data_IF_369267370549
#
_entry.id   IF_369267370549
#
_cell.length_a   1.000
_cell.length_b   1.000
_cell.length_c   1.000
_cell.angle_alpha   90.00
_cell.angle_beta   90.00
_cell.angle_gamma   90.00
#
_symmetry.space_group_name_H-M   'P 1'
#
loop_
_entity.id
_entity.type
_entity.pdbx_description
1 polymer ?
#
# COMPACT_ATOMS: atom_id res chain seq x y z
N UNK A 1 0.91 8.99 -26.35
CA UNK A 1 0.74 8.39 -27.16
C UNK A 1 0.69 7.11 -26.95
N UNK A 2 1.78 6.23 -25.42
CA UNK A 2 1.73 4.81 -25.12
C UNK A 2 0.62 4.82 -24.00
N UNK A 3 -0.19 5.41 -23.62
CA UNK A 3 -1.57 5.16 -22.77
C UNK A 3 -2.52 4.75 -23.86
N UNK A 4 -2.69 5.65 -24.90
CA UNK A 4 -3.46 5.33 -25.92
C UNK A 4 -3.54 4.11 -26.65
N UNK A 5 -1.99 3.63 -27.32
CA UNK A 5 -2.14 2.34 -27.60
C UNK A 5 -2.16 1.28 -26.67
N UNK A 6 -2.19 1.61 -25.47
CA UNK A 6 -2.16 0.35 -24.25
C UNK A 6 -3.81 0.34 -24.54
N UNK A 7 -4.44 1.40 -24.24
CA UNK A 7 -5.66 1.03 -23.82
C UNK A 7 -6.39 0.39 -25.67
N UNK A 8 -5.97 0.96 -26.64
CA UNK A 8 -6.27 0.27 -27.50
C UNK A 8 -5.68 -0.97 -27.89
N UNK A 9 -4.77 -1.24 -27.80
CA UNK A 9 -4.17 -2.66 -27.46
C UNK A 9 -5.41 -3.45 -26.37
N UNK A 10 -5.35 -3.01 -25.35
CA UNK A 10 -6.70 -3.72 -24.16
C UNK A 10 -7.80 -4.11 -24.64
N UNK A 11 -8.68 -3.05 -25.63
CA UNK A 11 -9.83 -3.31 -26.08
C UNK A 11 -9.75 -4.34 -27.03
N UNK A 12 -8.71 -4.36 -27.79
CA UNK A 12 -8.65 -5.40 -28.99
C UNK A 12 -8.11 -6.97 -28.71
N UNK A 13 -7.54 -6.98 -27.11
CA UNK A 13 -7.73 -8.23 -26.88
C UNK A 13 -8.43 -8.49 -26.04
N UNK A 14 -9.30 -8.51 -25.47
CA UNK A 14 -10.51 -8.51 -24.63
C UNK A 14 -11.26 -9.81 -24.96
N UNK A 15 -11.64 -9.71 -25.99
CA UNK A 15 -12.89 -11.27 -27.18
C UNK A 15 -11.88 -12.53 -26.58
N UNK A 16 -10.69 -12.06 -27.29
CA UNK A 16 -9.30 -13.11 -27.10
C UNK A 16 -9.31 -13.55 -25.55
N UNK A 17 -9.17 -13.06 -24.49
CA UNK A 17 -8.89 -12.95 -23.31
C UNK A 17 -10.09 -14.13 -22.55
N UNK A 18 -11.00 -13.02 -22.97
CA UNK A 18 -13.02 -14.05 -22.03
C UNK A 18 -12.63 -15.66 -23.27
N UNK A 19 -12.13 -15.83 -24.15
CA UNK A 19 -12.31 -17.31 -25.54
C UNK A 19 -11.17 -17.45 -24.10
N UNK A 20 -10.11 -17.25 -23.69
CA UNK A 20 -8.85 -18.14 -23.30
C UNK A 20 -9.48 -18.56 -21.89
N UNK A 21 -10.21 -17.72 -20.91
CA UNK A 21 -10.63 -18.29 -19.74
C UNK A 21 -11.96 -18.89 -19.52
N UNK A 22 -12.21 -19.16 -21.08
CA UNK A 22 -13.49 -20.03 -20.92
C UNK A 22 -13.21 -21.57 -21.26
N UNK A 23 -11.99 -21.12 -21.97
CA UNK A 23 -11.49 -22.56 -22.49
C UNK A 23 -10.32 -23.58 -22.02
N UNK A 24 -10.10 -22.43 -20.40
CA UNK A 24 -8.73 -22.57 -19.34
C UNK A 24 -10.21 -23.69 -18.67
N UNK A 25 -11.56 -22.84 -18.20
CA UNK A 25 -12.35 -23.63 -17.20
C UNK A 25 -12.76 -25.48 -18.25
N UNK A 26 -13.50 -24.90 -19.65
CA UNK A 26 -13.36 -26.27 -20.42
C UNK A 26 -12.60 -27.35 -19.89
N UNK A 27 -11.58 -27.01 -19.87
CA UNK A 27 -10.16 -28.28 -20.03
C UNK A 27 -9.76 -28.63 -18.26
N UNK A 28 -10.14 -27.65 -17.89
CA UNK A 28 -10.05 -28.11 -15.64
C UNK A 28 -11.48 -28.39 -15.34
N UNK A 29 -12.61 -28.13 -15.53
CA UNK A 29 -13.77 -28.35 -14.77
C UNK A 29 -13.91 -30.01 -14.94
N UNK A 30 -14.12 -30.32 -13.32
CA UNK A 30 -14.61 -32.11 -13.56
C UNK A 30 -15.56 -32.66 -14.33
N UNK A 31 -17.00 -31.74 -14.70
CA UNK A 31 -18.02 -31.96 -15.20
C UNK A 31 -18.19 -31.79 -16.63
N UNK A 32 -17.15 -31.31 -17.24
CA UNK A 32 -16.60 -31.10 -18.84
C UNK A 32 -15.80 -32.32 -18.87
N UNK A 33 -16.72 -33.17 -20.33
CA UNK A 33 -15.83 -33.84 -20.84
C UNK A 33 -14.36 -33.95 -21.70
N UNK A 34 -13.91 -32.37 -22.01
CA UNK A 34 -12.80 -32.21 -22.16
C UNK A 34 -11.79 -32.11 -20.95
N UNK A 35 -12.17 -32.27 -19.60
CA UNK A 35 -11.39 -32.00 -18.82
C UNK A 35 -10.91 -33.61 -18.39
N UNK A 36 -11.35 -34.42 -19.34
CA UNK A 36 -10.73 -35.88 -19.20
C UNK A 36 -10.03 -36.48 -20.24
N UNK A 37 -10.24 -35.57 -21.10
CA UNK A 37 -9.07 -35.76 -22.30
C UNK A 37 -7.17 -35.63 -21.92
N UNK A 38 -6.45 -36.92 -22.53
CA UNK A 38 -4.92 -36.46 -22.66
C UNK A 38 -4.68 -35.07 -22.48
N UNK A 39 -3.74 -34.96 -21.59
CA UNK A 39 -2.84 -33.44 -21.82
C UNK A 39 -4.05 -32.22 -21.28
N UNK A 40 -5.42 -32.46 -20.99
CA UNK A 40 -6.33 -31.87 -20.62
C UNK A 40 -5.90 -30.71 -19.58
N UNK A 41 -5.13 -31.35 -18.56
CA UNK A 41 -4.39 -30.12 -17.59
C UNK A 41 -3.64 -29.53 -17.88
N UNK A 42 -2.69 -29.60 -18.87
CA UNK A 42 -1.52 -29.03 -19.77
C UNK A 42 -2.21 -27.56 -21.04
N UNK A 43 -3.38 -28.09 -21.38
CA UNK A 43 -4.15 -27.09 -22.07
C UNK A 43 -5.13 -26.30 -21.45
N UNK A 44 -5.55 -26.55 -20.96
CA UNK A 44 -6.04 -25.68 -19.33
C UNK A 44 -4.98 -25.02 -18.52
N UNK A 45 -3.90 -25.29 -18.13
CA UNK A 45 -3.01 -24.32 -17.80
C UNK A 45 -2.03 -23.33 -18.90
N UNK A 46 -2.22 -23.76 -20.23
CA UNK A 46 -1.41 -23.04 -21.02
C UNK A 46 -2.91 -21.92 -21.69
N UNK A 47 -4.10 -22.12 -21.87
CA UNK A 47 -5.53 -20.90 -21.61
C UNK A 47 -5.32 -20.58 -20.25
N UNK A 48 -4.93 -20.91 -19.30
CA UNK A 48 -5.15 -19.83 -17.74
C UNK A 48 -3.85 -18.91 -17.94
N UNK A 49 -2.75 -19.66 -18.65
CA UNK A 49 -1.95 -18.26 -18.50
C UNK A 49 -1.86 -17.31 -19.46
N UNK A 50 -2.14 -17.45 -20.91
CA UNK A 50 -2.93 -16.75 -22.20
C UNK A 50 -3.96 -15.87 -20.56
N UNK A 51 -5.06 -16.13 -20.64
CA UNK A 51 -5.72 -15.34 -19.95
C UNK A 51 -4.96 -13.96 -19.04
N UNK A 52 -4.23 -14.91 -17.88
CA UNK A 52 -3.78 -14.17 -16.90
C UNK A 52 -2.74 -13.01 -17.53
N UNK A 53 -2.30 -13.10 -18.55
CA UNK A 53 -1.32 -12.38 -19.26
C UNK A 53 -1.78 -11.13 -20.06
N UNK A 54 -2.91 -11.14 -20.50
CA UNK A 54 -3.77 -10.71 -21.32
C UNK A 54 -5.08 -9.49 -20.55
N UNK A 55 -5.87 -10.17 -19.42
CA UNK A 55 -6.84 -10.39 -18.72
C UNK A 55 -6.95 -8.66 -18.31
N UNK A 56 -7.42 -8.15 -17.87
CA UNK A 56 -8.10 -6.73 -16.87
C UNK A 56 -7.96 -6.83 -15.82
N UNK A 57 -7.18 -6.20 -14.86
CA UNK A 57 -6.77 -6.07 -13.56
C UNK A 57 -7.40 -5.22 -12.51
N UNK A 58 -9.13 -5.58 -12.40
CA UNK A 58 -9.60 -4.42 -12.08
C UNK A 58 -9.40 -4.76 -10.23
N UNK A 59 -9.88 -3.33 -9.66
CA UNK A 59 -9.50 -3.22 -8.39
C UNK A 59 -10.35 -4.54 -7.21
N UNK A 60 -9.83 -5.11 -6.89
CA UNK A 60 -9.98 -6.63 -6.11
C UNK A 60 -11.13 -5.69 -4.90
N UNK A 61 -11.87 -6.51 -4.33
CA UNK A 61 -12.76 -6.28 -3.08
C UNK A 61 -12.09 -7.21 -2.07
N UNK A 62 -12.19 -6.16 -0.80
CA UNK A 62 -11.19 -6.76 0.56
C UNK A 62 -11.69 -8.00 0.47
N UNK A 63 -12.85 -8.31 0.03
CA UNK A 63 -13.56 -10.10 0.83
C UNK A 63 -13.57 -10.45 2.12
N UNK A 64 -13.16 -9.51 3.12
CA UNK A 64 -13.25 -10.00 4.76
C UNK A 64 -14.98 -9.79 5.00
N UNK A 65 -15.18 -11.30 5.52
CA UNK A 65 -16.24 -11.57 5.82
C UNK A 65 -16.77 -11.91 6.43
N UNK A 66 -15.87 -11.91 7.74
CA UNK A 66 -15.92 -12.54 8.94
C UNK A 66 -14.66 -12.68 9.45
N UNK A 67 -14.06 -12.80 10.77
CA UNK A 67 -12.90 -12.38 11.55
C UNK A 67 -13.18 -13.17 12.94
N UNK A 68 -12.02 -13.77 13.37
CA UNK A 68 -12.04 -14.46 14.68
C UNK A 68 -12.18 -13.36 16.03
N UNK A 69 -12.78 -13.12 16.64
CA UNK A 69 -13.04 -11.84 17.61
C UNK A 69 -13.40 -12.75 19.13
N UNK A 70 -11.93 -12.43 20.08
CA UNK A 70 -12.64 -13.39 21.42
C UNK A 70 -13.13 -14.94 21.56
N UNK A 71 -12.51 -15.77 19.98
CA UNK A 71 -12.73 -16.98 19.96
C UNK A 71 -14.28 -17.07 19.46
N UNK A 72 -14.68 -16.14 18.56
CA UNK A 72 -16.06 -16.30 18.18
C UNK A 72 -15.84 -15.34 16.74
N UNK A 73 -16.14 -16.65 15.39
CA UNK A 73 -16.41 -16.02 14.19
C UNK A 73 -17.36 -14.64 14.12
N UNK A 74 -16.94 -13.34 13.36
CA UNK A 74 -17.76 -12.27 13.68
C UNK A 74 -17.78 -11.46 12.29
N UNK A 75 -18.69 -11.65 11.46
CA UNK A 75 -18.87 -11.03 10.37
C UNK A 75 -18.34 -9.14 10.45
N UNK A 76 -17.85 -8.81 9.15
CA UNK A 76 -17.58 -7.71 9.00
C UNK A 76 -18.44 -6.94 7.86
N UNK A 77 -18.17 -5.84 8.23
CA UNK A 77 -18.77 -4.64 6.78
C UNK A 77 -18.25 -3.26 6.31
N UNK A 78 -17.80 -3.30 5.46
CA UNK A 78 -17.03 -2.09 4.87
C UNK A 78 -18.06 -1.23 5.07
N UNK A 79 -17.64 -0.02 5.51
CA UNK A 79 -18.46 1.65 5.80
C UNK A 79 -17.69 2.80 5.00
N UNK A 80 -17.61 3.64 4.63
CA UNK A 80 -16.90 4.90 3.80
C UNK A 80 -17.60 5.59 4.66
N UNK A 81 -16.99 5.99 5.81
CA UNK A 81 -16.94 7.14 6.59
C UNK A 81 -16.45 8.76 6.26
N UNK A 82 -15.83 8.67 5.24
CA UNK A 82 -15.21 10.38 4.48
C UNK A 82 -15.02 9.40 3.24
N UNK A 83 -15.56 10.33 2.20
CA UNK A 83 -15.67 10.18 1.03
C UNK A 83 -14.72 11.50 0.34
N UNK A 84 -13.19 11.91 -0.07
CA UNK A 84 -13.12 12.80 -0.20
C UNK A 84 -12.18 12.50 -1.62
N UNK A 85 -12.07 13.55 -3.32
CA UNK A 85 -12.21 13.06 -4.30
C UNK A 85 -11.16 11.88 -4.85
N UNK A 86 -9.97 12.01 -4.20
CA UNK A 86 -8.87 11.42 -4.00
C UNK A 86 -8.67 10.09 -3.26
N UNK A 87 -9.29 10.10 -2.23
CA UNK A 87 -9.16 9.27 -1.13
C UNK A 87 -10.47 8.60 -0.30
N UNK A 88 -11.07 7.54 0.15
CA UNK A 88 -12.21 7.12 0.60
C UNK A 88 -11.41 6.90 2.63
N UNK A 89 -12.22 6.91 3.16
CA UNK A 89 -11.81 6.53 4.83
C UNK A 89 -12.62 5.11 5.12
N UNK A 90 -12.29 4.28 4.64
CA UNK A 90 -13.03 2.79 4.97
C UNK A 90 -12.92 2.13 6.45
N UNK A 91 -14.29 2.29 7.10
CA UNK A 91 -13.95 1.59 8.77
C UNK A 91 -14.40 0.05 7.99
N UNK A 92 -14.25 -1.00 9.08
CA UNK A 92 -13.97 -2.67 8.88
C UNK A 92 -14.85 -2.62 10.17
N UNK A 93 -16.38 -2.52 10.46
CA UNK A 93 -17.15 -2.24 11.39
C UNK A 93 -17.80 -4.28 11.83
N UNK A 94 -17.66 -4.63 12.40
CA UNK A 94 -17.86 -5.86 13.39
C UNK A 94 -19.84 -5.78 13.37
N UNK A 95 -20.26 -6.40 12.70
CA UNK A 95 -21.55 -6.78 12.61
C UNK A 95 -22.17 -7.38 14.11
N UNK A 96 -21.83 -6.51 15.31
CA UNK A 96 -22.59 -6.71 16.56
C UNK A 96 -22.97 -5.21 16.94
N UNK A 97 -23.54 -5.42 18.39
CA UNK A 97 -24.54 -4.21 18.87
C UNK A 97 -23.21 -3.45 19.25
N UNK A 98 -23.82 -2.33 19.58
CA UNK A 98 -23.12 -1.16 19.98
C UNK A 98 -22.51 -1.42 21.34
N UNK A 99 -23.03 -2.10 22.14
CA UNK A 99 -22.88 -2.50 23.91
C UNK A 99 -22.16 -3.26 23.86
N UNK A 100 -22.04 -4.59 22.29
CA UNK A 100 -20.80 -5.62 22.44
C UNK A 100 -19.22 -5.05 21.94
N UNK A 101 -19.70 -4.09 20.75
CA UNK A 101 -18.40 -3.36 20.37
C UNK A 101 -17.76 -2.50 21.42
N UNK A 102 -18.49 -1.91 21.96
CA UNK A 102 -18.06 -1.24 23.56
C UNK A 102 -17.45 -1.79 24.52
N UNK A 103 -17.61 -3.55 24.83
CA UNK A 103 -17.45 -3.98 25.57
C UNK A 103 -16.25 -4.66 25.13
N UNK A 104 -16.06 -5.26 23.80
CA UNK A 104 -14.59 -5.63 23.49
C UNK A 104 -13.34 -4.73 23.84
N UNK A 105 -13.33 -3.20 24.14
CA UNK A 105 -12.56 -2.27 24.58
C UNK A 105 -11.55 -2.21 23.45
N UNK A 106 -11.34 -2.49 21.99
CA UNK A 106 -10.59 -2.15 21.58
C UNK A 106 -10.01 -0.83 20.72
N UNK A 107 -8.93 -1.03 20.62
CA UNK A 107 -7.57 0.49 20.51
C UNK A 107 -8.53 0.96 18.62
N UNK A 108 -8.78 2.09 18.31
CA UNK A 108 -9.25 2.46 17.13
C UNK A 108 -7.77 2.48 16.42
N UNK A 109 -7.71 2.05 15.29
CA UNK A 109 -6.48 1.88 14.71
C UNK A 109 -6.67 2.57 13.24
N UNK A 110 -6.14 3.50 12.55
CA UNK A 110 -6.22 4.33 10.92
C UNK A 110 -4.79 3.41 10.34
N UNK A 111 -4.93 2.75 9.38
CA UNK A 111 -3.95 2.14 8.66
C UNK A 111 -3.99 2.83 7.32
N UNK A 112 -3.61 3.68 7.34
CA UNK A 112 -2.78 4.55 5.70
C UNK A 112 -2.04 3.44 4.70
N UNK A 113 -2.87 3.50 4.15
CA UNK A 113 -2.20 2.52 2.49
C UNK A 113 -1.54 3.26 1.82
N UNK A 114 -0.36 2.32 1.06
CA UNK A 114 0.44 3.16 -0.19
C UNK A 114 -0.46 3.84 -1.21
N UNK A 115 0.02 4.80 -1.52
CA UNK A 115 -0.63 5.54 -2.93
C UNK A 115 0.81 5.22 -3.20
N UNK A 116 1.04 3.92 -3.98
CA UNK A 116 1.95 3.64 -4.68
C UNK A 116 2.22 2.30 -5.97
N UNK A 117 0.99 2.80 -6.80
CA UNK A 117 0.22 1.97 -8.15
C UNK A 117 -0.17 0.66 -7.47
N UNK A 118 -0.82 0.65 -6.48
CA UNK A 118 -1.52 -0.49 -5.65
C UNK A 118 -2.72 -0.05 -5.09
N UNK A 119 -4.25 -0.92 -5.20
CA UNK A 119 -4.83 -0.77 -4.21
C UNK A 119 -4.82 -1.27 -2.96
N UNK A 120 -5.21 -0.49 -1.87
CA UNK A 120 -5.43 -0.42 -0.71
C UNK A 120 -5.44 -2.27 -0.23
N UNK A 121 -6.11 -3.45 -1.37
CA UNK A 121 -6.61 -4.45 -1.02
C UNK A 121 -5.44 -5.28 -1.04
N UNK A 122 -4.49 -4.94 -1.24
CA UNK A 122 -2.89 -5.45 -1.18
C UNK A 122 -2.59 -5.55 0.56
N UNK A 123 -3.11 -4.76 1.36
CA UNK A 123 -3.26 -4.81 3.02
C UNK A 123 -4.79 -5.90 3.00
N UNK A 124 -5.20 -6.36 2.63
CA UNK A 124 -5.93 -7.39 3.32
C UNK A 124 -5.96 -7.97 4.32
N UNK A 125 -4.59 -8.81 4.19
CA UNK A 125 -3.70 -9.31 5.16
C UNK A 125 -3.54 -8.67 6.76
N UNK A 126 -3.40 -7.36 6.25
CA UNK A 126 -2.98 -6.39 7.10
C UNK A 126 -4.68 -6.27 8.10
N UNK A 127 -5.36 -5.83 7.25
CA UNK A 127 -6.56 -5.36 8.03
C UNK A 127 -6.72 -7.15 8.53
N UNK A 128 -6.91 -8.06 8.28
CA UNK A 128 -8.08 -8.92 8.44
C UNK A 128 -7.14 -9.10 9.85
N UNK A 129 -5.96 -9.29 9.89
CA UNK A 129 -5.22 -9.67 11.35
C UNK A 129 -5.06 -8.64 12.38
N UNK A 130 -5.55 -7.55 11.74
CA UNK A 130 -5.45 -6.10 12.96
C UNK A 130 -7.28 -6.52 13.62
N UNK A 131 -8.30 -6.68 12.71
CA UNK A 131 -9.40 -6.76 13.44
C UNK A 131 -9.45 -7.53 13.81
N UNK A 132 -8.54 -8.78 14.47
CA UNK A 132 -9.08 -9.72 15.69
C UNK A 132 -9.08 -9.12 16.99
N UNK A 133 -8.19 -7.84 17.29
CA UNK A 133 -8.08 -7.37 18.50
C UNK A 133 -8.07 -5.68 18.30
N UNK A 134 -8.26 -4.81 17.16
CA UNK A 134 -8.55 -3.63 16.79
C UNK A 134 -9.54 -3.39 16.05
N UNK A 135 -9.98 -1.81 16.33
CA UNK A 135 -11.02 -0.99 15.49
C UNK A 135 -10.30 -0.65 14.21
N UNK A 136 -10.54 -1.20 12.52
CA UNK A 136 -9.79 -0.71 11.78
C UNK A 136 -10.14 0.38 10.88
N UNK A 137 -9.72 1.07 10.49
CA UNK A 137 -9.47 2.20 10.02
C UNK A 137 -8.63 1.97 8.35
N UNK A 138 -9.15 2.00 7.01
CA UNK A 138 -7.93 2.15 6.09
C UNK A 138 -7.73 3.51 5.15
N UNK A 139 -7.33 3.71 4.65
CA UNK A 139 -7.45 4.96 4.15
C UNK A 139 -7.26 4.13 2.29
N UNK A 140 -8.13 4.40 1.12
CA UNK A 140 -8.60 3.81 0.08
C UNK A 140 -8.35 4.61 -0.65
N UNK A 141 -7.17 4.90 -1.46
CA UNK A 141 -6.79 5.51 -2.75
C UNK A 141 -7.53 5.35 -3.78
N UNK A 142 -8.32 6.31 -4.73
CA UNK A 142 -8.98 6.34 -6.03
C UNK A 142 -8.15 6.59 -7.00
N UNK A 143 -8.31 5.50 -8.05
CA UNK A 143 -7.40 5.84 -9.10
C UNK A 143 -7.49 7.12 -9.58
N UNK A 144 -6.48 7.70 -10.25
CA UNK A 144 -6.07 8.77 -10.48
C UNK A 144 -7.29 9.14 -11.66
N UNK A 145 -7.17 8.13 -12.85
CA UNK A 145 -8.14 8.24 -14.32
C UNK A 145 -9.42 8.42 -13.63
N UNK A 146 -10.07 8.18 -12.64
CA UNK A 146 -11.29 8.11 -12.20
C UNK A 146 -11.35 9.53 -11.63
N UNK A 147 -10.78 10.26 -11.48
CA UNK A 147 -11.32 11.98 -10.64
C UNK A 147 -10.98 13.03 -11.55
N UNK A 148 -12.29 13.36 -11.97
CA UNK A 148 -12.28 14.24 -12.82
C UNK A 148 -11.64 15.96 -12.39
N UNK A 149 -10.84 16.37 -13.59
CA UNK A 149 -10.19 17.33 -13.13
C UNK A 149 -10.75 18.78 -12.77
N UNK A 150 -12.13 19.29 -12.63
CA UNK A 150 -12.69 19.88 -11.60
C UNK A 150 -12.86 19.47 -10.16
N UNK A 151 -12.23 18.32 -9.61
CA UNK A 151 -11.66 18.27 -8.59
C UNK A 151 -10.20 18.72 -8.10
N UNK A 152 -9.38 19.38 -9.07
CA UNK A 152 -8.11 20.14 -8.94
C UNK A 152 -7.03 19.53 -8.91
N UNK A 153 -5.99 19.30 -8.66
CA UNK A 153 -4.65 18.85 -8.80
C UNK A 153 -4.26 17.92 -7.46
N UNK A 154 -4.12 17.27 -7.42
CA UNK A 154 -3.38 16.26 -5.88
C UNK A 154 -2.34 16.33 -5.62
N UNK A 155 -1.27 16.56 -5.04
CA UNK A 155 0.12 17.56 -4.62
C UNK A 155 0.30 16.42 -3.60
N UNK A 156 1.55 16.07 -3.04
CA UNK A 156 1.91 15.77 -1.63
C UNK A 156 1.25 16.19 -0.38
N UNK A 157 1.31 17.67 -0.63
CA UNK A 157 1.02 18.15 0.58
C UNK A 157 -0.46 18.02 0.73
N UNK A 158 -1.77 17.66 -0.16
CA UNK A 158 -2.70 17.50 -0.12
C UNK A 158 -2.70 16.26 1.03
N UNK A 159 -2.29 15.16 0.26
CA UNK A 159 -1.57 14.01 0.77
C UNK A 159 -1.56 14.05 2.59
N UNK A 160 -1.14 14.74 2.89
CA UNK A 160 -0.52 15.60 4.34
C UNK A 160 -1.96 15.76 5.01
N UNK A 161 -2.39 16.42 4.46
CA UNK A 161 -3.79 17.20 5.02
C UNK A 161 -5.08 16.32 5.05
N UNK A 162 -4.92 15.32 3.83
CA UNK A 162 -5.78 14.38 4.28
C UNK A 162 -5.86 13.84 5.61
N UNK A 163 -4.81 12.85 5.69
CA UNK A 163 -3.84 12.11 6.51
C UNK A 163 -4.69 13.00 7.97
N UNK A 164 -4.25 14.30 8.22
CA UNK A 164 -4.60 15.12 9.33
C UNK A 164 -6.02 15.48 9.46
N UNK A 165 -6.65 15.22 8.61
CA UNK A 165 -7.98 15.20 8.67
C UNK A 165 -8.92 14.03 8.76
N UNK A 166 -8.15 12.74 8.52
CA UNK A 166 -8.56 11.38 9.14
C UNK A 166 -8.01 11.07 10.61
N UNK A 167 -6.63 11.55 10.84
CA UNK A 167 -6.58 11.63 12.54
C UNK A 167 -7.29 12.43 13.11
N UNK A 168 -7.65 13.90 12.85
CA UNK A 168 -8.59 14.55 13.54
C UNK A 168 -9.99 14.30 13.79
N UNK A 169 -10.31 13.26 12.45
CA UNK A 169 -12.15 12.79 12.55
C UNK A 169 -12.05 11.48 13.56
N UNK A 170 -11.07 10.95 13.72
CA UNK A 170 -11.13 9.64 14.56
C UNK A 170 -10.21 9.69 16.01
N UNK A 171 -9.12 11.01 15.97
CA UNK A 171 -8.62 11.01 17.23
C UNK A 171 -9.71 11.87 18.55
N UNK A 172 -8.56 11.66 19.95
CA UNK A 172 -7.70 11.73 20.31
C UNK A 172 -6.99 9.82 20.54
N UNK A 173 -7.95 9.17 21.16
CA UNK A 173 -7.86 7.86 21.41
C UNK A 173 -7.59 7.11 19.87
N UNK A 174 -6.57 7.26 19.21
CA UNK A 174 -6.28 6.86 18.14
C UNK A 174 -4.53 6.10 17.74
N UNK A 175 -4.56 5.26 17.09
CA UNK A 175 -3.18 4.75 16.59
C UNK A 175 -2.97 4.61 15.46
N UNK A 176 -1.86 5.06 14.98
CA UNK A 176 -1.95 5.51 13.13
C UNK A 176 -0.61 4.25 13.23
N UNK A 177 -0.88 3.60 11.94
CA UNK A 177 0.08 2.64 11.23
C UNK A 177 0.29 3.05 9.53
N UNK A 178 1.29 3.23 9.14
CA UNK A 178 1.54 3.61 7.85
C UNK A 178 2.38 2.56 7.01
N UNK A 179 2.26 1.92 6.10
CA UNK A 179 3.07 0.62 5.25
C UNK A 179 4.05 1.68 4.37
N UNK A 180 5.12 1.41 3.99
CA UNK A 180 5.60 1.62 3.03
C UNK A 180 5.69 2.92 2.82
N UNK A 181 5.06 3.58 1.90
CA UNK A 181 5.78 4.95 0.58
C UNK A 181 5.36 6.03 1.59
N UNK A 182 4.08 5.86 2.66
CA UNK A 182 3.22 6.83 3.61
C UNK A 182 4.06 7.00 4.93
N UNK A 183 4.81 6.24 5.00
CA UNK A 183 5.89 6.92 6.68
C UNK A 183 6.12 7.85 5.88
N UNK A 184 6.28 8.49 5.37
CA UNK A 184 7.15 9.96 5.39
C UNK A 184 6.07 11.08 5.26
N UNK A 185 4.90 10.77 4.82
CA UNK A 185 4.05 12.01 4.76
C UNK A 185 3.42 11.91 5.74
N UNK A 186 3.08 10.74 6.20
CA UNK A 186 2.43 10.43 8.13
C UNK A 186 3.15 10.81 8.88
N UNK A 187 4.38 10.42 9.49
CA UNK A 187 5.18 11.60 9.52
C UNK A 187 5.15 12.83 9.67
N UNK A 188 4.96 13.16 8.66
CA UNK A 188 5.30 14.62 8.34
C UNK A 188 3.96 15.54 9.17
N UNK A 189 2.86 14.77 8.72
CA UNK A 189 1.18 15.32 9.21
C UNK A 189 1.59 15.14 10.10
N UNK A 190 1.91 14.10 11.54
CA UNK A 190 2.08 14.27 13.00
C UNK A 190 2.78 15.29 13.63
N UNK A 191 4.29 15.51 12.74
CA UNK A 191 5.15 16.04 12.99
C UNK A 191 4.32 17.79 12.81
N UNK A 192 3.61 17.99 11.96
CA UNK A 192 3.06 19.52 11.82
C UNK A 192 1.70 19.83 12.68
N UNK A 193 0.92 18.53 13.25
CA UNK A 193 -0.11 18.53 14.46
C UNK A 193 0.67 18.85 15.61
N UNK A 194 2.40 18.13 15.76
CA UNK A 194 2.42 18.05 16.99
C UNK A 194 2.96 19.69 17.40
N UNK A 195 3.55 20.49 16.22
CA UNK A 195 4.03 21.47 15.99
C UNK A 195 2.95 22.47 16.30
N UNK A 196 1.50 22.13 15.82
CA UNK A 196 0.45 23.21 16.45
C UNK A 196 -0.13 22.79 17.78
N UNK A 197 0.31 22.04 18.42
CA UNK A 197 0.21 21.62 19.31
C UNK A 197 -1.64 20.66 19.29
N UNK A 198 -1.76 20.01 18.32
CA UNK A 198 -3.45 19.73 18.35
C UNK A 198 -3.44 18.80 18.87
N UNK A 199 -4.97 18.66 19.64
CA UNK A 199 -5.21 18.09 20.66
C UNK A 199 -5.69 16.67 20.37
N UNK A 200 -5.50 16.25 18.92
CA UNK A 200 -6.03 14.86 18.17
C UNK A 200 -4.70 14.68 17.57
N UNK A 201 -3.40 14.80 18.31
CA UNK A 201 -2.33 13.48 17.93
C UNK A 201 -3.02 12.33 18.14
N UNK A 202 -2.27 11.76 17.58
CA UNK A 202 -2.90 9.82 17.89
C UNK A 202 -1.69 9.64 18.99
N UNK A 203 -2.28 8.53 19.80
CA UNK A 203 -1.04 7.89 21.00
C UNK A 203 0.05 7.15 20.69
N UNK A 204 -0.05 6.76 19.19
CA UNK A 204 0.99 5.61 18.79
C UNK A 204 1.37 6.15 17.58
N UNK A 205 2.53 5.75 16.60
CA UNK A 205 2.90 5.89 15.26
C UNK A 205 3.62 5.10 15.44
N UNK A 206 2.73 3.44 14.16
CA UNK A 206 3.78 2.86 13.60
C UNK A 206 4.17 2.73 12.18
N UNK A 207 5.54 2.37 11.99
CA UNK A 207 5.94 2.90 10.42
C UNK A 207 6.74 1.44 10.07
N UNK A 208 6.14 1.62 8.72
CA UNK A 208 6.60 -0.61 8.64
C UNK A 208 7.37 -0.21 7.14
N UNK A 209 8.46 -0.32 6.91
CA UNK A 209 9.08 -0.93 5.56
C UNK A 209 9.11 0.66 4.94
N UNK A 210 9.25 1.76 5.18
CA UNK A 210 9.35 2.92 4.53
C UNK A 210 10.15 3.86 4.11
N UNK A 211 10.59 4.95 3.22
CA UNK A 211 12.05 5.69 3.10
C UNK A 211 11.83 6.91 3.85
N UNK A 212 12.05 6.72 5.17
CA UNK A 212 12.00 8.07 5.88
C UNK A 212 13.71 8.80 5.79
N UNK A 213 14.32 7.93 5.59
CA UNK A 213 16.03 8.63 4.70
C UNK A 213 16.36 7.24 4.10
N UNK A 214 16.07 7.72 2.88
CA UNK A 214 16.34 7.01 1.62
C UNK A 214 17.70 6.88 1.27
N UNK A 215 18.79 8.24 1.87
CA UNK A 215 20.10 7.90 1.72
C UNK A 215 20.78 6.67 2.47
N UNK A 216 20.08 5.79 3.37
CA UNK A 216 20.59 4.74 4.33
C UNK A 216 20.05 3.49 3.32
N UNK A 217 21.88 3.09 3.24
CA UNK A 217 21.70 1.41 2.16
C UNK A 217 20.20 1.76 1.05
N UNK A 218 20.66 2.33 -0.03
CA UNK A 218 20.08 2.57 -0.72
C UNK A 218 19.56 1.40 -2.11
N UNK A 219 18.73 1.22 -2.02
CA UNK A 219 17.73 0.00 -3.00
C UNK A 219 17.77 0.35 -4.17
N UNK A 220 17.51 -0.17 -5.21
CA UNK A 220 17.29 -0.18 -6.71
C UNK A 220 16.19 1.34 -7.02
N UNK A 221 15.30 1.32 -6.24
CA UNK A 221 14.26 2.52 -6.63
C UNK A 221 14.83 3.88 -5.93
N UNK A 222 15.86 3.59 -4.75
CA UNK A 222 16.53 4.88 -4.30
C UNK A 222 17.68 5.47 -5.60
N UNK A 223 18.19 4.30 -6.45
CA UNK A 223 19.45 4.14 -7.45
C UNK A 223 18.44 5.08 -8.85
N UNK A 224 17.45 4.36 -8.73
CA UNK A 224 16.23 5.50 -10.11
C UNK A 224 16.29 6.72 -9.69
N UNK A 225 15.67 6.86 -8.68
CA UNK A 225 15.42 8.53 -8.32
C UNK A 225 16.65 9.08 -8.52
N UNK A 226 18.01 8.97 -7.67
CA UNK A 226 19.00 9.91 -7.98
C UNK A 226 19.59 9.96 -9.28
N UNK A 227 19.77 8.94 -9.70
CA UNK A 227 20.27 8.82 -11.23
C UNK A 227 19.87 9.15 -12.18
N UNK A 228 18.51 9.76 -12.38
CA UNK A 228 17.73 10.32 -13.35
C UNK A 228 17.21 11.66 -13.01
N UNK A 229 17.56 12.61 -13.34
CA UNK A 229 17.45 13.87 -13.70
C UNK A 229 15.78 14.08 -13.57
N UNK A 230 15.03 14.98 -12.79
CA UNK A 230 13.74 15.04 -12.16
C UNK A 230 13.39 15.35 -13.76
N UNK A 231 13.30 16.51 -14.56
CA UNK A 231 12.56 16.24 -15.97
C UNK A 231 12.86 15.11 -17.06
N UNK A 232 13.26 13.83 -16.14
CA UNK A 232 13.27 12.24 -16.83
C UNK A 232 12.25 12.12 -16.48
N UNK A 233 11.77 12.14 -15.69
CA UNK A 233 10.53 11.67 -15.27
C UNK A 233 9.37 12.24 -15.61
N UNK A 234 9.18 13.67 -15.50
CA UNK A 234 8.28 14.63 -15.81
C UNK A 234 7.77 14.32 -17.54
N UNK A 235 8.87 14.08 -18.25
CA UNK A 235 8.61 13.61 -19.64
C UNK A 235 8.56 12.02 -20.03
N UNK A 236 8.64 11.14 -19.43
CA UNK A 236 8.90 9.71 -19.83
C UNK A 236 7.76 8.99 -19.52
N UNK A 237 7.47 9.20 -17.90
CA UNK A 237 6.39 8.56 -17.13
C UNK A 237 5.16 8.99 -17.02
N UNK A 238 5.16 10.59 -17.69
CA UNK A 238 3.75 11.23 -16.83
C UNK A 238 2.76 11.06 -18.54
N UNK A 239 1.87 10.47 -18.01
CA UNK A 239 0.28 10.92 -19.47
C UNK A 239 -0.64 11.31 -18.93
N UNK A 240 -1.27 12.22 -20.22
CA UNK A 240 -2.55 12.31 -20.31
C UNK A 240 -3.89 11.06 -20.03
N UNK A 241 -4.53 11.58 -18.94
CA UNK A 241 -5.58 10.18 -19.07
C UNK A 241 -6.83 10.29 -20.49
N UNK A 242 -7.19 8.97 -21.10
CA UNK A 242 -7.61 9.12 -22.08
C UNK A 242 -9.28 8.93 -22.20
N UNK A 243 -9.62 9.70 -23.05
CA UNK A 243 -11.39 9.91 -23.20
C UNK A 243 -12.10 9.10 -22.64
N UNK A 244 -11.97 7.40 -22.18
CA UNK A 244 -12.85 6.88 -22.14
C UNK A 244 -13.38 6.79 -20.04
N UNK A 245 -12.15 7.95 -19.51
CA UNK A 245 -12.30 7.91 -18.59
C UNK A 245 -12.61 9.43 -17.77
N UNK A 246 -13.07 9.32 -16.72
CA UNK A 246 -13.83 10.29 -16.10
C UNK A 246 -12.96 12.16 -15.71
N UNK A 247 -11.49 11.35 -15.86
CA UNK A 247 -10.60 11.89 -15.78
C UNK A 247 -9.65 12.29 -16.73
N UNK A 248 -10.16 12.23 -18.03
CA UNK A 248 -9.95 12.67 -19.12
C UNK A 248 -8.62 14.25 -19.23
N UNK A 249 -7.33 14.16 -19.70
CA UNK A 249 -6.59 14.48 -19.81
C UNK A 249 -5.62 15.03 -18.93
N UNK A 250 -6.41 14.84 -17.21
CA UNK A 250 -5.56 14.74 -16.36
C UNK A 250 -3.96 14.16 -16.18
N UNK A 251 -3.13 14.43 -16.04
CA UNK A 251 -1.67 13.91 -15.97
C UNK A 251 -1.87 12.87 -14.74
N UNK A 252 -1.11 11.78 -15.26
CA UNK A 252 -1.19 10.76 -14.52
C UNK A 252 0.11 10.25 -14.40
N UNK A 253 1.00 9.25 -13.78
CA UNK A 253 2.12 7.95 -13.85
C UNK A 253 1.41 6.67 -13.74
N UNK A 254 0.98 6.52 -15.33
CA UNK A 254 0.09 5.13 -14.98
C UNK A 254 0.89 3.80 -14.69
N UNK A 255 -0.11 2.94 -13.72
CA UNK A 255 -0.29 2.07 -13.01
C UNK A 255 0.36 1.21 -13.89
N UNK A 256 -0.09 0.91 -15.28
CA UNK A 256 0.89 -0.48 -16.40
C UNK A 256 2.40 0.05 -16.08
N UNK A 257 2.30 1.04 -16.41
CA UNK A 257 4.32 1.84 -16.28
C UNK A 257 5.23 1.78 -15.47
N UNK A 258 4.22 1.93 -14.00
CA UNK A 258 4.76 1.84 -12.67
C UNK A 258 5.23 -0.50 -12.74
N UNK A 259 4.56 -1.18 -12.97
CA UNK A 259 4.34 -2.41 -13.09
C UNK A 259 5.55 -2.63 -13.40
N UNK A 260 5.42 -2.40 -14.96
CA UNK A 260 6.77 -2.74 -16.23
C UNK A 260 7.95 -1.93 -15.85
N UNK A 261 7.95 -0.62 -14.88
CA UNK A 261 9.33 -0.28 -14.48
C UNK A 261 10.04 -1.11 -13.18
N UNK A 262 9.15 -1.65 -11.99
CA UNK A 262 9.70 -2.70 -10.95
C UNK A 262 9.90 -3.79 -11.95
N UNK A 263 9.20 -4.19 -13.16
CA UNK A 263 9.94 -5.67 -13.70
C UNK A 263 11.18 -5.30 -14.34
N UNK A 264 11.36 -4.22 -14.78
CA UNK A 264 12.40 -3.86 -15.60
C UNK A 264 13.83 -3.91 -14.76
N UNK A 265 13.50 -3.44 -13.88
CA UNK A 265 14.47 -3.27 -12.82
C UNK A 265 15.18 -4.40 -12.17
N UNK A 266 14.75 -5.70 -12.51
CA UNK A 266 15.30 -6.81 -12.55
C UNK A 266 15.28 -7.55 -13.74
N UNK A 267 16.64 -6.86 -13.67
CA UNK A 267 16.86 -7.56 -15.63
C UNK A 267 17.20 -9.10 -15.92
N UNK A 268 18.02 -9.25 -14.90
CA UNK A 268 18.87 -10.89 -14.66
C UNK A 268 18.01 -11.98 -14.97
N UNK A 269 17.08 -12.26 -15.93
CA UNK A 269 16.16 -13.64 -14.94
C UNK A 269 14.95 -13.68 -16.33
N UNK A 270 15.27 -12.53 -17.35
CA UNK A 270 13.24 -12.42 -17.81
C UNK A 270 12.88 -13.44 -18.78
N UNK A 271 13.07 -14.62 -18.40
CA UNK A 271 12.24 -16.10 -18.75
C UNK A 271 11.67 -16.50 -17.35
N UNK A 272 12.51 -16.38 -16.09
CA UNK A 272 12.09 -16.93 -14.92
C UNK A 272 11.57 -15.89 -14.46
N UNK A 273 11.97 -14.44 -14.09
CA UNK A 273 11.99 -13.53 -13.24
C UNK A 273 10.62 -13.43 -12.68
N UNK A 274 9.65 -13.57 -13.41
CA UNK A 274 8.13 -12.88 -13.15
C UNK A 274 7.78 -13.61 -11.86
N UNK A 275 8.11 -14.83 -12.07
CA UNK A 275 7.49 -15.91 -10.49
C UNK A 275 8.67 -15.48 -9.53
N UNK A 276 9.91 -15.47 -10.06
CA UNK A 276 11.10 -15.56 -8.96
C UNK A 276 10.95 -13.86 -7.78
N UNK A 277 10.44 -12.65 -8.93
CA UNK A 277 10.32 -11.68 -8.32
C UNK A 277 9.19 -11.75 -7.37
N UNK A 278 7.89 -12.10 -7.67
CA UNK A 278 6.80 -12.73 -6.43
C UNK A 278 7.04 -13.30 -5.55
N UNK A 279 8.16 -14.11 -6.14
CA UNK A 279 8.60 -15.49 -3.95
C UNK A 279 9.62 -14.37 -4.12
N UNK A 280 10.56 -13.40 -4.49
CA UNK A 280 10.80 -12.54 -3.87
C UNK A 280 10.41 -11.62 -2.63
N UNK A 281 9.27 -11.11 -3.49
CA UNK A 281 8.48 -10.36 -2.33
C UNK A 281 7.82 -10.38 -1.38
N UNK A 282 7.79 -11.91 -1.30
CA UNK A 282 6.94 -12.81 -0.09
C UNK A 282 8.23 -13.91 0.14
N UNK A 283 9.41 -14.00 0.18
CA UNK A 283 10.18 -14.50 0.93
C UNK A 283 10.24 -14.66 1.97
N UNK A 284 9.94 -16.07 2.38
CA UNK A 284 9.74 -16.57 3.61
C UNK A 284 9.01 -16.97 4.07
N UNK A 285 7.49 -16.75 3.52
CA UNK A 285 6.50 -16.77 3.75
C UNK A 285 6.36 -18.17 3.28
N UNK A 286 6.16 -19.13 3.53
CA UNK A 286 5.43 -21.02 3.15
C UNK A 286 4.37 -20.83 3.24
N UNK A 287 3.82 -19.95 2.75
CA UNK A 287 2.50 -20.17 2.10
C UNK A 287 2.40 -21.05 0.83
N UNK A 288 0.48 -21.50 0.95
CA UNK A 288 0.37 -22.32 -0.35
C UNK A 288 0.12 -21.75 -1.64
N UNK A 289 0.24 -22.36 -2.73
CA UNK A 289 0.65 -21.72 -4.39
C UNK A 289 -0.82 -21.24 -4.77
N UNK A 290 -2.31 -20.96 -3.96
CA UNK A 290 -3.24 -20.37 -3.69
C UNK A 290 -2.96 -19.20 -3.44
N UNK A 291 -1.92 -18.87 -2.42
CA UNK A 291 -2.14 -17.87 -1.42
C UNK A 291 -1.31 -16.71 -2.69
N UNK A 292 -0.16 -17.17 -3.42
CA UNK A 292 0.35 -16.75 -4.24
C UNK A 292 -0.19 -16.36 -5.29
N UNK A 293 -1.19 -17.05 -6.19
CA UNK A 293 -2.08 -16.93 -7.04
C UNK A 293 -3.12 -15.54 -6.79
N UNK A 294 -3.32 -15.65 -5.53
CA UNK A 294 -4.49 -14.21 -5.11
C UNK A 294 -3.54 -13.05 -4.92
N UNK A 295 -2.55 -13.31 -4.38
CA UNK A 295 -1.10 -12.15 -4.31
C UNK A 295 -0.79 -11.31 -5.75
N UNK A 296 -0.48 -12.59 -6.47
CA UNK A 296 -0.53 -12.17 -7.78
C UNK A 296 -1.39 -11.31 -8.51
N UNK A 297 -2.58 -11.71 -8.33
CA UNK A 297 -3.87 -10.99 -9.22
C UNK A 297 -4.04 -9.51 -8.29
N UNK A 298 -4.14 -9.34 -7.17
CA UNK A 298 -3.87 -8.30 -6.33
C UNK A 298 -2.71 -7.17 -6.72
N UNK A 299 -1.79 -7.54 -6.99
CA UNK A 299 -0.35 -7.19 -7.36
C UNK A 299 -0.63 -6.54 -9.11
N UNK A 300 -1.20 -6.93 -9.80
CA UNK A 300 -1.16 -6.80 -10.88
C UNK A 300 -2.45 -5.78 -11.14
N UNK A 301 -3.14 -5.36 -9.72
CA UNK A 301 -4.33 -4.94 -9.89
C UNK A 301 -3.91 -3.35 -9.58
N UNK A 302 -3.14 -2.55 -10.50
CA UNK A 302 -2.85 -1.81 -10.73
C UNK A 302 -3.72 -0.07 -10.50
N UNK A 303 -2.95 0.32 -10.14
CA UNK A 303 -3.79 1.67 -10.28
C UNK A 303 -2.88 3.43 -10.79
N UNK A 304 -3.63 4.86 -11.06
CA UNK A 304 -2.61 5.83 -11.93
C UNK A 304 -3.13 6.59 -10.47
N UNK A 305 -1.22 6.69 -10.66
CA UNK A 305 -0.80 8.24 -9.88
C UNK A 305 -1.49 9.74 -10.03
N UNK A 306 -1.53 11.08 -9.22
CA UNK A 306 -1.88 12.06 -9.98
C UNK A 306 -0.44 12.45 -10.22
N UNK A 307 0.31 12.58 -11.19
CA UNK A 307 1.39 13.38 -11.77
C UNK A 307 1.81 14.48 -10.68
N UNK A 308 1.51 15.46 -10.18
CA UNK A 308 2.07 16.38 -9.27
C UNK A 308 1.92 15.58 -7.91
N UNK A 309 1.34 14.67 -7.26
CA UNK A 309 2.03 13.41 -5.83
C UNK A 309 3.33 13.02 -6.54
N UNK A 310 2.93 12.18 -7.59
CA UNK A 310 4.21 11.76 -7.81
C UNK A 310 5.20 12.36 -7.87
N UNK A 311 5.10 13.38 -8.60
CA UNK A 311 6.77 14.11 -9.03
C UNK A 311 6.88 14.44 -7.62
N UNK A 312 6.17 15.29 -7.05
CA UNK A 312 6.43 15.93 -5.47
C UNK A 312 7.60 15.18 -4.76
N UNK A 313 6.70 13.82 -4.54
CA UNK A 313 7.01 12.59 -3.79
C UNK A 313 8.86 12.45 -4.39
N UNK A 314 9.12 12.27 -5.54
CA UNK A 314 10.12 11.71 -6.27
C UNK A 314 11.58 13.07 -6.05
N UNK A 315 10.77 14.40 -6.20
CA UNK A 315 11.76 15.59 -6.15
C UNK A 315 11.76 15.94 -4.44
N UNK A 316 10.88 15.74 -3.85
CA UNK A 316 10.76 15.89 -2.28
C UNK A 316 11.67 14.94 -1.43
N UNK A 317 11.15 13.65 -2.00
CA UNK A 317 11.79 12.20 -0.72
C UNK A 317 13.02 11.78 -1.08
N UNK A 318 13.19 11.34 -2.35
CA UNK A 318 13.95 11.01 -3.12
C UNK A 318 15.52 11.30 -3.61
N UNK A 319 15.05 12.68 -4.24
CA UNK A 319 16.49 13.62 -4.58
C UNK A 319 16.71 14.59 -3.75
N UNK A 320 15.98 16.01 -3.21
CA UNK A 320 16.19 16.54 -2.57
C UNK A 320 16.09 16.33 -0.54
N UNK A 321 15.41 14.97 -0.13
CA UNK A 321 15.60 14.78 1.36
C UNK A 321 15.26 15.38 2.17
N UNK A 322 14.13 16.05 1.61
CA UNK A 322 13.95 17.16 2.49
C UNK A 322 13.35 17.08 3.89
N UNK A 323 12.80 15.53 4.51
CA UNK A 323 12.53 15.16 5.40
C UNK A 323 13.88 15.55 6.00
N UNK A 324 14.63 13.97 5.95
CA UNK A 324 16.14 13.64 7.13
C UNK A 324 16.94 15.17 7.21
N UNK A 325 16.82 15.70 6.09
CA UNK A 325 17.66 17.33 5.97
C UNK A 325 17.14 18.38 6.93
N UNK A 326 15.57 18.02 7.25
CA UNK A 326 14.90 19.10 8.17
C UNK A 326 14.90 20.24 7.26
N UNK A 327 14.55 20.08 5.88
CA UNK A 327 14.05 21.58 4.76
C UNK A 327 12.93 21.36 3.83
N UNK A 328 11.80 20.30 4.91
CA UNK A 328 10.71 20.11 4.20
C UNK A 328 9.89 21.11 5.03
N UNK A 329 9.11 21.67 3.72
CA UNK A 329 7.68 22.79 4.43
C UNK A 329 6.66 22.36 3.23
N UNK A 330 4.83 21.97 4.60
CA UNK A 330 3.78 21.73 4.08
C UNK A 330 3.26 22.50 4.12
N UNK A 331 2.26 23.28 3.30
CA UNK A 331 1.62 24.77 3.53
C UNK A 331 2.68 26.19 4.21
N UNK A 332 3.73 25.76 3.74
CA UNK A 332 4.66 27.13 4.31
C UNK A 332 5.24 26.50 5.79
N UNK A 333 4.12 25.54 6.59
CA UNK A 333 4.98 25.32 8.06
C UNK A 333 6.09 24.54 7.59
N UNK A 334 7.27 24.63 8.25
CA UNK A 334 8.30 23.07 8.37
C UNK A 334 7.42 22.32 9.25
N UNK A 335 8.38 21.00 8.57
CA UNK A 335 8.24 19.57 9.36
C UNK A 335 8.87 19.55 9.69
N UNK A 336 8.65 19.41 11.68
CA UNK A 336 9.60 19.22 12.48
C UNK A 336 9.31 18.01 13.63
N UNK A 337 9.73 16.96 13.05
CA UNK A 337 9.71 15.33 14.10
C UNK A 337 10.19 15.63 15.35
N UNK A 338 11.16 16.41 15.49
CA UNK A 338 10.98 16.75 17.37
C UNK A 338 10.38 17.56 17.57
N UNK A 339 9.35 18.19 16.91
CA UNK A 339 8.13 18.87 17.66
C UNK A 339 7.21 17.48 18.66
N UNK A 340 7.89 16.43 18.55
CA UNK A 340 6.84 15.16 18.37
C UNK A 340 7.28 14.88 20.07
N UNK A 341 6.37 14.85 21.17
CA UNK A 341 6.57 14.58 22.28
C UNK A 341 6.38 13.33 23.15
N UNK A 342 4.42 13.37 22.64
CA UNK A 342 4.00 12.47 23.45
C UNK A 342 3.02 11.53 22.46
N UNK A 343 3.94 11.11 21.71
CA UNK A 343 2.96 9.81 20.24
C UNK A 343 4.13 8.81 20.66
N UNK A 344 3.84 7.73 21.04
CA UNK A 344 4.79 6.55 20.88
C UNK A 344 5.22 6.21 19.43
N UNK A 345 6.74 5.96 19.27
CA UNK A 345 6.82 5.54 18.03
C UNK A 345 7.79 4.45 17.79
N UNK A 346 6.82 3.47 17.00
CA UNK A 346 7.42 1.86 16.85
C UNK A 346 7.73 1.68 15.43
N UNK A 347 9.08 1.65 14.51
CA UNK A 347 9.71 1.65 13.40
C UNK A 347 9.37 -0.11 13.21
N UNK A 348 9.06 -0.59 11.91
CA UNK A 348 9.45 -1.93 11.63
C UNK A 348 10.09 -2.09 10.18
N UNK A 349 11.32 -2.90 9.88
CA UNK A 349 11.86 -3.18 8.58
C UNK A 349 12.15 -4.97 8.53
N UNK A 350 11.80 -5.25 7.39
CA UNK A 350 12.36 -6.62 6.62
C UNK A 350 13.77 -6.82 6.25
N UNK A 351 14.50 -7.57 7.27
CA UNK A 351 15.91 -8.11 7.57
C UNK A 351 16.76 -8.46 5.68
N UNK A 352 15.37 -8.97 4.83
CA UNK A 352 15.90 -8.67 3.22
C UNK A 352 14.88 -8.09 2.56
N UNK A 353 14.49 -6.74 3.22
CA UNK A 353 13.75 -5.81 2.27
C UNK A 353 14.40 -5.12 1.31
N UNK A 354 14.65 -5.16 -0.16
CA UNK A 354 14.84 -5.25 -1.01
C UNK A 354 14.08 -3.70 -1.81
N UNK A 355 13.20 -3.19 -1.16
CA UNK A 355 12.73 -1.81 -1.50
C UNK A 355 13.21 -0.65 -0.92
N UNK A 356 12.62 -1.04 0.67
CA UNK A 356 12.74 -0.13 1.97
C UNK A 356 14.64 -0.32 2.60
N UNK A 357 15.28 -0.05 2.29
CA UNK A 357 16.70 -0.69 2.48
C UNK A 357 16.88 -0.67 4.34
N UNK A 358 17.81 -1.41 5.16
CA UNK A 358 17.90 -1.55 6.25
C UNK A 358 18.47 0.10 6.64
N UNK A 359 17.77 0.61 7.39
CA UNK A 359 17.56 1.70 8.68
C UNK A 359 17.13 2.56 7.86
N UNK A 360 16.68 2.82 6.84
CA UNK A 360 15.50 4.05 5.70
C UNK A 360 14.41 4.20 6.98
N UNK A 361 13.35 3.50 7.30
CA UNK A 361 12.51 3.38 8.11
C UNK A 361 12.99 3.63 10.26
N UNK A 362 14.16 3.15 10.88
CA UNK A 362 14.50 3.91 11.67
C UNK A 362 15.19 4.80 12.07
N UNK A 363 15.30 5.82 10.84
CA UNK A 363 15.79 6.32 10.51
C UNK A 363 14.95 7.75 11.41
N UNK A 364 13.62 7.58 11.53
CA UNK A 364 12.50 8.18 12.09
C UNK A 364 13.13 8.53 13.49
N UNK A 365 13.31 7.42 14.43
CA UNK A 365 14.12 7.59 15.44
C UNK A 365 14.59 9.07 16.11
N UNK A 366 15.83 9.05 15.10
CA UNK A 366 17.16 10.09 15.12
C UNK A 366 16.23 11.15 14.98
N UNK A 367 15.10 11.37 14.14
CA UNK A 367 14.28 12.79 13.61
C UNK A 367 13.42 12.80 14.66
N UNK A 368 12.86 12.51 15.25
CA UNK A 368 12.02 11.81 16.59
C UNK A 368 12.72 12.29 17.67
N UNK A 369 13.53 12.90 17.89
CA UNK A 369 14.63 13.24 18.66
C UNK A 369 13.74 13.35 20.34
N UNK A 370 12.75 13.90 20.51
CA UNK A 370 11.99 14.31 21.80
C UNK A 370 11.21 13.55 22.27
N UNK A 371 10.81 12.41 21.31
CA UNK A 371 9.94 11.05 21.74
C UNK A 371 10.95 10.53 23.19
N UNK A 372 10.26 9.90 24.69
CA UNK A 372 10.97 9.69 25.52
C UNK A 372 11.57 8.43 24.72
N UNK A 373 12.34 7.45 25.36
CA UNK A 373 13.21 6.26 25.13
C UNK A 373 12.57 5.30 25.48
N UNK A 374 11.31 5.25 26.44
CA UNK A 374 10.69 4.00 26.81
C UNK A 374 9.23 3.92 25.60
N UNK A 375 8.70 5.09 25.02
CA UNK A 375 7.65 4.99 24.05
C UNK A 375 8.52 5.22 22.80
N UNK A 376 9.63 4.56 22.33
CA UNK A 376 10.09 4.24 21.17
C UNK A 376 10.94 2.69 21.26
N UNK A 377 10.27 2.12 19.90
CA UNK A 377 10.96 0.81 19.71
C UNK A 377 11.27 0.59 18.16
N UNK A 378 11.94 -0.49 18.41
CA UNK A 378 12.43 -0.83 16.92
C UNK A 378 12.34 -2.39 16.66
N UNK A 379 12.10 -2.92 15.53
CA UNK A 379 12.04 -4.17 15.49
C UNK A 379 12.45 -4.26 13.56
N UNK A 380 13.21 -5.18 13.39
CA UNK A 380 13.98 -6.01 12.48
C UNK A 380 13.55 -7.62 12.18
N UNK A 381 12.29 -7.27 11.09
CA UNK A 381 11.63 -9.20 11.39
C UNK A 381 12.56 -9.51 10.12
N UNK A 382 13.70 -10.79 11.53
CA UNK A 382 14.42 -11.76 10.59
C UNK A 382 13.81 -12.50 9.25
N UNK A 383 14.50 -12.81 8.02
CA UNK A 383 14.38 -13.45 7.32
C UNK A 383 12.67 -13.15 6.48
N UNK A 384 12.58 -11.46 6.69
CA UNK A 384 11.46 -11.01 6.02
C UNK A 384 11.43 -10.01 4.75
N UNK A 385 11.20 -10.42 3.79
CA UNK A 385 11.62 -9.60 2.65
C UNK A 385 10.16 -7.91 3.24
N UNK A 386 10.05 -7.17 2.09
CA UNK A 386 9.35 -5.99 2.27
C UNK A 386 8.24 -6.39 2.64
N UNK A 387 6.92 -7.93 1.98
CA UNK A 387 5.45 -7.59 2.14
C UNK A 387 5.38 -8.69 3.37
N UNK A 388 6.73 -9.49 3.84
CA UNK A 388 6.81 -10.22 4.85
C UNK A 388 6.73 -9.54 6.04
N UNK A 389 6.55 -8.19 6.01
CA UNK A 389 6.51 -7.49 7.25
C UNK A 389 4.74 -7.06 7.36
N UNK A 390 4.09 -7.10 6.28
CA UNK A 390 2.51 -6.90 6.49
C UNK A 390 1.61 -7.43 5.92
N UNK A 391 2.13 -8.71 5.17
CA UNK A 391 1.07 -9.73 4.25
C UNK A 391 1.86 -11.20 4.92
N UNK A 392 0.73 -12.05 4.80
CA UNK A 392 1.58 -13.28 4.87
C UNK A 392 1.58 -13.92 6.58
N UNK A 393 2.61 -15.20 6.77
CA UNK A 393 2.49 -15.37 8.04
C UNK A 393 3.39 -15.03 9.06
N UNK A 394 4.81 -14.03 8.46
CA UNK A 394 5.52 -13.79 9.45
C UNK A 394 4.85 -12.49 9.63
N UNK A 395 3.85 -11.81 9.06
CA UNK A 395 3.12 -10.59 9.54
C UNK A 395 2.06 -10.76 10.92
N UNK A 396 1.26 -11.71 9.90
CA UNK A 396 0.26 -12.43 11.55
C UNK A 396 0.75 -13.31 12.71
N UNK A 397 2.04 -14.03 12.61
CA UNK A 397 2.82 -14.87 14.07
C UNK A 397 3.80 -13.80 14.57
N UNK A 398 4.63 -12.83 14.00
CA UNK A 398 5.62 -11.98 14.64
C UNK A 398 4.92 -10.67 14.60
N UNK A 399 4.78 -10.08 13.59
CA UNK A 399 4.65 -8.37 13.66
C UNK A 399 3.03 -7.95 13.90
N UNK A 400 2.17 -8.21 13.76
CA UNK A 400 0.85 -7.79 13.75
C UNK A 400 0.62 -8.32 15.78
N UNK A 401 1.25 -9.23 16.20
CA UNK A 401 1.53 -8.93 17.78
C UNK A 401 2.25 -8.16 18.15
N UNK A 402 3.28 -7.89 17.63
CA UNK A 402 4.49 -7.09 18.65
C UNK A 402 3.63 -5.59 18.33
N UNK A 403 3.14 -5.12 17.29
CA UNK A 403 2.40 -3.63 17.22
C UNK A 403 0.88 -4.06 17.95
N UNK A 404 0.13 -5.08 18.02
CA UNK A 404 -1.02 -5.10 19.26
C UNK A 404 -0.31 -4.82 20.56
N UNK A 405 0.58 -5.24 21.07
CA UNK A 405 1.34 -5.09 22.57
C UNK A 405 1.91 -3.63 22.55
N UNK A 406 2.20 -3.32 21.56
CA UNK A 406 3.04 -1.89 21.73
C UNK A 406 1.73 -0.56 21.15
N UNK A 407 0.60 -0.85 20.67
CA UNK A 407 -0.42 -0.26 21.46
C UNK A 407 -0.91 -0.31 22.73
N UNK A 408 -1.24 -1.50 23.63
CA UNK A 408 -1.83 -1.84 24.57
C UNK A 408 -0.78 -0.80 25.74
N UNK A 409 0.75 -0.87 25.41
CA UNK A 409 1.28 -0.21 26.54
C UNK A 409 1.12 0.99 26.09
N UNK A 410 0.61 2.01 25.37
CA UNK A 410 0.75 3.33 24.98
C UNK A 410 -0.33 3.98 24.76
N UNK A 411 -1.82 2.81 24.91
CA UNK A 411 -3.06 3.16 24.49
C UNK A 411 -3.87 2.27 24.32
#
# INVERSE_FOLDING_TARGET
MLYQLHEMQRTFLTPLMQWADASSKLFSNPVSPLAHTPFSQRIAAGYELMYRLGKEYEKPAFGIDSVTVNGKDTRIVEHVVINKPFCRLIHFKKDLSDKDIRALKQPTVLLVAPLSGHHSTLLRDTVSALLQEQDVYITDWTDARMVPLSAGPFHLDDYIFYVQDFIRHLGPDLHVISVCQPTVPVLAAISLMATAKDPKLPKTMTMMGGPIDPRKSPTAVNNLATEKKFSWFENTVIYPVPPNYPGFGRKVYPGFLQHAGFIAMNPGRHAQSHREFYMHLVKGDDEPADSHRKFYDEYNAVLDMPAEYYLDTIKTVFQEFSLPQGTWKVGGQLVRPQDITNVALFTVEGELDDISGAGQTQAAHDLCSNIPADMQQDFVAPGAGHYGIFSGRRWREVVCPKISEFIRKHG
#
